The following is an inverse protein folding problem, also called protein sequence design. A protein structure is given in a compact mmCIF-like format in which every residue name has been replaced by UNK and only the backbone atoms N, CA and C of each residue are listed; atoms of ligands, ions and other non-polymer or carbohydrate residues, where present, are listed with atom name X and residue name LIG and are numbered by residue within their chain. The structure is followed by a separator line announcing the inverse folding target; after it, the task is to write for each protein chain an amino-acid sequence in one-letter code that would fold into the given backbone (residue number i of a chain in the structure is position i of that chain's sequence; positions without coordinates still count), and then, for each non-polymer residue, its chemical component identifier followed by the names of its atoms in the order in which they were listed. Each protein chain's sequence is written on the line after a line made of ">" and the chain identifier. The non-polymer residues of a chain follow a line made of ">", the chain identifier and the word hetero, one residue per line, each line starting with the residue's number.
data_IF_118896046630
#
_entry.id   IF_118896046630
#
_cell.length_a   1.000
_cell.length_b   1.000
_cell.length_c   1.000
_cell.angle_alpha   90.00
_cell.angle_beta   90.00
_cell.angle_gamma   90.00
#
_symmetry.space_group_name_H-M   'P 1'
#
loop_
_entity.id
_entity.type
_entity.pdbx_description
1 polymer ?
#
# COMPACT_ATOMS: atom_id res chain seq x y z
N UNK A 1 2.11 4.01 13.62
CA UNK A 1 0.34 4.08 12.89
C UNK A 1 0.29 4.48 11.29
N UNK A 2 -0.44 3.77 10.71
CA UNK A 2 -0.81 4.08 10.12
C UNK A 2 -2.19 4.40 9.36
N UNK A 3 -2.45 5.54 8.23
CA UNK A 3 -3.78 5.76 7.95
C UNK A 3 -4.57 5.35 6.69
N UNK A 4 -5.65 5.21 6.67
CA UNK A 4 -6.03 4.98 5.40
C UNK A 4 -7.06 6.06 4.96
N UNK A 5 -7.08 6.26 3.39
CA UNK A 5 -7.31 7.56 2.89
C UNK A 5 -8.85 7.36 2.54
N UNK A 6 -9.37 7.77 3.62
CA UNK A 6 -11.08 7.68 3.97
C UNK A 6 -11.42 8.74 3.38
N UNK A 7 -11.33 9.94 2.96
CA UNK A 7 -12.53 11.18 3.23
C UNK A 7 -11.52 11.96 2.15
N UNK A 8 -12.86 12.58 1.67
CA UNK A 8 -12.85 13.68 0.35
C UNK A 8 -11.87 13.11 -1.13
N UNK A 9 -11.91 13.82 -1.93
CA UNK A 9 -11.28 13.53 -3.11
C UNK A 9 -10.41 12.45 -3.78
N UNK A 10 -9.69 11.96 -2.56
CA UNK A 10 -8.78 10.84 -1.41
C UNK A 10 -9.43 9.73 -1.27
N UNK A 11 -10.13 9.43 -1.24
CA UNK A 11 -11.07 8.36 -0.74
C UNK A 11 -10.85 7.24 -1.22
N UNK A 12 -10.05 6.21 -0.68
CA UNK A 12 -9.97 4.64 -1.57
C UNK A 12 -10.66 3.81 -0.82
N UNK A 13 -10.94 2.59 -2.03
CA UNK A 13 -12.06 1.25 -1.36
C UNK A 13 -11.62 0.44 -0.14
N UNK A 14 -11.98 0.23 0.39
CA UNK A 14 -11.63 -1.31 1.54
C UNK A 14 -10.59 -2.79 0.60
N UNK A 15 -9.75 -3.26 1.33
CA UNK A 15 -9.14 -4.15 0.91
C UNK A 15 -10.14 -5.36 0.00
N UNK A 16 -11.29 -5.65 0.57
CA UNK A 16 -12.31 -6.48 0.06
C UNK A 16 -13.27 -5.98 -1.23
N UNK A 17 -12.85 -4.86 -1.65
CA UNK A 17 -13.62 -4.20 -2.97
C UNK A 17 -12.40 -4.45 -4.02
N UNK A 18 -13.19 -5.44 -5.21
CA UNK A 18 -12.81 -6.13 -6.23
C UNK A 18 -13.59 -5.37 -7.71
N UNK A 19 -12.80 -4.28 -8.38
CA UNK A 19 -11.70 -3.95 -8.34
C UNK A 19 -11.52 -2.50 -7.54
N UNK A 20 -10.32 -2.44 -6.99
CA UNK A 20 -9.78 -1.45 -5.55
C UNK A 20 -8.36 -1.03 -5.70
N UNK A 21 -7.62 -0.14 -5.25
CA UNK A 21 -7.01 0.20 -5.16
C UNK A 21 -7.25 0.66 -3.15
N UNK A 22 -6.46 -0.12 -2.21
CA UNK A 22 -6.76 0.62 -1.05
C UNK A 22 -5.11 0.93 -0.59
N UNK A 23 -5.19 2.71 -0.23
CA UNK A 23 -4.10 3.49 -0.25
C UNK A 23 -4.22 3.52 1.23
N UNK A 24 -2.52 3.54 1.81
CA UNK A 24 -2.40 3.68 3.38
C UNK A 24 -1.53 5.02 3.13
N UNK A 25 -1.56 5.89 4.22
CA UNK A 25 -0.29 6.61 4.29
C UNK A 25 0.32 6.57 6.07
N UNK A 26 1.55 6.46 5.82
CA UNK A 26 2.56 6.61 6.97
C UNK A 26 3.79 6.94 7.12
N UNK A 27 4.17 7.58 8.35
CA UNK A 27 5.11 8.02 8.92
C UNK A 27 6.57 7.34 8.03
N UNK A 28 7.64 8.61 7.94
CA UNK A 28 8.88 7.65 7.43
C UNK A 28 10.04 7.95 8.42
N UNK A 29 9.84 9.20 9.51
CA UNK A 29 11.17 9.23 10.72
C UNK A 29 10.39 9.26 11.85
N UNK A 30 9.03 9.23 12.07
CA UNK A 30 8.56 9.58 13.64
C UNK A 30 7.75 8.12 13.87
N UNK A 31 7.39 8.54 14.90
CA UNK A 31 6.06 7.83 16.14
C UNK A 31 5.77 5.84 15.10
N UNK A 32 7.31 5.41 15.47
CA UNK A 32 7.34 4.05 15.34
C UNK A 32 7.54 3.82 13.68
N UNK A 33 7.88 4.97 13.00
CA UNK A 33 8.30 4.94 11.58
C UNK A 33 8.01 3.73 10.35
N UNK A 34 6.83 3.58 10.77
CA UNK A 34 6.03 1.98 9.69
C UNK A 34 6.49 1.84 8.35
N UNK A 35 6.94 3.50 7.99
CA UNK A 35 7.11 3.11 6.37
C UNK A 35 8.53 3.61 6.16
N UNK A 36 9.46 3.59 7.04
CA UNK A 36 10.72 3.99 6.76
C UNK A 36 11.37 3.34 5.74
N UNK A 37 11.21 1.91 5.50
CA UNK A 37 12.15 1.46 4.88
C UNK A 37 10.71 0.45 3.59
N UNK A 38 10.09 0.92 3.33
CA UNK A 38 9.22 0.55 1.99
C UNK A 38 10.19 0.70 0.97
N UNK A 39 11.15 1.58 1.50
CA UNK A 39 11.52 1.43 -0.44
C UNK A 39 13.02 0.40 -0.53
N UNK A 40 12.71 -0.34 0.79
CA UNK A 40 13.80 -1.55 0.35
C UNK A 40 12.69 -3.00 0.13
N UNK A 41 11.48 -2.48 -0.10
CA UNK A 41 11.02 -4.08 -0.56
C UNK A 41 11.05 -4.26 -2.31
N UNK A 42 10.80 -5.18 -2.31
CA UNK A 42 11.14 -5.85 -3.82
C UNK A 42 10.43 -6.35 -4.18
N UNK A 43 9.78 -6.71 -5.58
CA UNK A 43 8.96 -7.69 -6.37
C UNK A 43 8.96 -8.62 -5.90
N UNK A 44 7.74 -9.08 -5.01
CA UNK A 44 6.87 -10.28 -4.81
C UNK A 44 7.34 -10.21 -3.20
N UNK A 45 8.19 -9.31 -2.48
CA UNK A 45 7.84 -9.11 -1.22
C UNK A 45 6.47 -9.34 -0.24
N UNK A 46 5.94 -9.96 1.02
CA UNK A 46 4.68 -9.70 1.06
C UNK A 46 4.23 -8.44 1.86
N UNK A 47 2.99 -7.73 1.72
CA UNK A 47 2.27 -7.13 2.58
C UNK A 47 1.42 -7.57 2.74
N UNK A 48 0.41 -7.86 4.20
CA UNK A 48 -0.33 -8.28 4.65
C UNK A 48 -1.30 -7.16 5.30
N UNK A 49 -2.37 -7.37 5.26
CA UNK A 49 -3.45 -6.42 5.72
C UNK A 49 -4.61 -7.45 6.44
N UNK A 50 -4.24 -7.43 7.72
CA UNK A 50 -5.16 -8.54 8.74
C UNK A 50 -6.32 -7.71 9.37
N UNK A 51 -7.98 -8.29 8.93
CA UNK A 51 -8.84 -7.74 9.23
C UNK A 51 -9.72 -8.52 10.28
N UNK A 52 -10.55 -8.24 10.98
CA UNK A 52 -11.25 -9.18 11.99
C UNK A 52 -11.84 -10.34 11.00
N UNK A 53 -11.76 -10.63 9.86
CA UNK A 53 -12.43 -11.32 9.40
C UNK A 53 -11.30 -11.85 8.28
N UNK A 54 -10.66 -11.48 7.45
CA UNK A 54 -9.62 -12.07 6.44
C UNK A 54 -8.62 -11.44 6.59
N UNK A 55 -7.34 -12.22 6.18
CA UNK A 55 -6.29 -11.72 5.85
C UNK A 55 -5.72 -11.63 4.38
N UNK A 56 -6.06 -10.39 3.96
CA UNK A 56 -5.44 -10.17 2.40
C UNK A 56 -3.94 -9.82 1.85
N UNK A 57 -3.43 -10.81 1.25
CA UNK A 57 -2.01 -10.96 0.69
C UNK A 57 -1.80 -9.78 -0.48
N UNK A 58 -0.90 -9.39 -0.32
CA UNK A 58 -0.43 -8.35 -1.70
C UNK A 58 0.69 -9.05 -1.84
N UNK A 59 1.54 -8.40 -2.72
CA UNK A 59 2.98 -8.76 -3.02
C UNK A 59 3.56 -7.11 -3.54
N UNK A 60 4.35 -6.74 -3.15
CA UNK A 60 5.45 -5.56 -3.47
C UNK A 60 5.35 -5.74 -4.89
N UNK A 61 4.71 -5.12 -6.12
CA UNK A 61 4.90 -4.86 -7.64
C UNK A 61 5.71 -3.50 -8.16
N UNK A 62 5.91 -2.72 -7.84
CA UNK A 62 6.21 -1.06 -7.96
C UNK A 62 6.65 -0.22 -6.89
N UNK A 63 7.98 0.56 -7.69
CA UNK A 63 8.24 1.91 -6.80
C UNK A 63 8.21 2.88 -7.47
N UNK A 64 7.77 4.07 -6.84
CA UNK A 64 7.86 5.63 -7.80
C UNK A 64 8.63 5.79 -6.28
N UNK A 65 10.04 6.09 -6.51
CA UNK A 65 11.00 6.83 -5.44
C UNK A 65 10.59 8.30 -4.95
N UNK A 66 9.94 8.96 -5.51
CA UNK A 66 10.11 10.31 -5.63
C UNK A 66 9.02 10.73 -6.49
N UNK A 67 7.72 11.66 -6.09
CA UNK A 67 6.53 12.48 -6.88
C UNK A 67 6.22 13.71 -5.96
N UNK A 68 5.48 14.24 -6.19
CA UNK A 68 5.03 15.54 -6.10
C UNK A 68 4.25 15.06 -4.51
N UNK A 69 4.21 16.21 -3.88
CA UNK A 69 3.00 15.89 -2.28
C UNK A 69 1.57 16.07 -3.15
N UNK A 70 1.43 17.10 -4.14
CA UNK A 70 0.31 16.84 -4.90
C UNK A 70 0.04 16.01 -6.06
N UNK A 71 0.53 15.26 -6.11
CA UNK A 71 0.01 13.47 -6.90
C UNK A 71 -0.76 12.67 -6.65
N UNK A 72 -2.17 13.10 -6.36
CA UNK A 72 -3.03 12.25 -6.00
C UNK A 72 -3.23 11.15 -7.06
N UNK A 73 -3.23 10.85 -8.18
CA UNK A 73 -3.46 10.08 -9.24
C UNK A 73 -2.68 9.00 -9.12
N UNK A 74 -1.56 8.71 -7.64
CA UNK A 74 -0.74 7.19 -7.39
C UNK A 74 -1.92 7.03 -6.56
N UNK A 75 -3.64 7.13 -6.34
CA UNK A 75 -4.20 6.56 -5.14
C UNK A 75 -5.56 6.20 -6.27
N UNK A 76 -5.37 6.79 -7.56
CA UNK A 76 -6.52 6.28 -8.61
C UNK A 76 -6.64 4.10 -8.69
N UNK A 77 -8.18 4.28 -9.36
CA UNK A 77 -7.84 2.98 -9.51
C UNK A 77 -7.17 1.89 -10.03
N UNK A 78 -6.40 2.45 -10.74
CA UNK A 78 -5.48 1.63 -11.37
C UNK A 78 -4.44 3.00 -11.94
N UNK A 79 -3.82 3.07 -10.62
CA UNK A 79 -2.56 4.40 -10.61
C UNK A 79 -1.64 4.51 -11.75
N UNK A 80 -1.35 5.81 -12.14
CA UNK A 80 -0.20 5.94 -12.96
C UNK A 80 1.17 5.38 -12.64
N UNK A 81 2.00 5.31 -13.63
CA UNK A 81 3.20 4.82 -12.61
C UNK A 81 3.77 3.37 -11.77
N UNK A 82 2.32 2.80 -11.99
CA UNK A 82 2.48 1.55 -11.16
C UNK A 82 2.84 0.23 -12.12
N UNK A 83 2.58 1.12 -13.44
CA UNK A 83 2.68 -0.61 -14.44
C UNK A 83 1.58 -1.35 -14.76
N UNK A 84 0.66 -1.19 -13.46
CA UNK A 84 -0.81 -1.79 -13.89
C UNK A 84 -1.54 -1.27 -15.28
N UNK A 85 -2.31 -1.81 -15.48
CA UNK A 85 -2.77 -1.36 -16.88
C UNK A 85 -4.34 -1.40 -16.86
N UNK A 86 -4.97 -2.75 -15.90
CA UNK A 86 -6.33 -3.33 -16.28
C UNK A 86 -6.81 -3.35 -14.40
N UNK A 87 -7.84 -2.77 -14.33
CA UNK A 87 -8.56 -2.76 -12.74
C UNK A 87 -8.42 -4.35 -12.00
N UNK A 88 -7.85 -3.97 -10.94
CA UNK A 88 -7.25 -5.18 -10.28
C UNK A 88 -7.79 -4.92 -8.54
N UNK A 89 -7.20 -5.92 -7.76
CA UNK A 89 -7.10 -5.81 -6.57
C UNK A 89 -5.88 -5.08 -5.61
N UNK A 90 -5.38 -3.48 -5.64
CA UNK A 90 -3.96 -2.97 -5.45
C UNK A 90 -3.89 -2.25 -4.18
N UNK A 91 -2.77 -2.42 -3.44
CA UNK A 91 -2.73 -1.74 -2.24
C UNK A 91 -1.25 -0.71 -2.42
N UNK A 92 -1.41 0.60 -2.16
CA UNK A 92 -0.90 1.63 -2.02
C UNK A 92 -0.21 2.50 -0.94
N UNK A 93 1.19 2.18 -0.60
CA UNK A 93 1.88 2.83 0.71
C UNK A 93 2.64 4.55 -0.07
N UNK A 94 1.69 5.54 0.90
CA UNK A 94 2.41 6.60 0.87
C UNK A 94 3.05 6.92 1.90
N UNK A 95 4.91 7.72 1.77
CA UNK A 95 5.70 8.30 2.83
C UNK A 95 6.34 10.13 2.31
N UNK A 96 6.83 10.17 3.17
CA UNK A 96 7.64 11.24 2.91
C UNK A 96 8.82 10.95 2.10
N UNK A 97 9.64 11.37 1.38
CA UNK A 97 11.06 11.41 1.03
C UNK A 97 11.55 13.02 0.67
N UNK A 98 13.13 12.97 0.54
CA UNK A 98 13.74 11.91 1.26
C UNK A 98 13.47 12.14 2.81
N UNK A 99 14.45 11.19 3.53
CA UNK A 99 14.45 11.06 5.09
C UNK A 99 14.43 12.45 6.02
N UNK A 100 13.49 12.55 7.19
CA UNK A 100 13.78 13.74 7.99
C UNK A 100 13.36 14.86 7.06
N UNK A 101 12.27 14.86 5.98
CA UNK A 101 11.73 16.44 5.71
C UNK A 101 10.59 16.07 4.86
N UNK A 102 9.53 16.81 4.19
CA UNK A 102 8.18 16.25 3.60
C UNK A 102 8.20 17.01 2.51
N UNK A 103 9.24 17.31 1.65
CA UNK A 103 9.06 17.77 0.48
C UNK A 103 8.73 16.81 -0.76
N UNK A 104 8.98 15.70 -0.74
CA UNK A 104 8.49 14.53 -1.48
C UNK A 104 7.54 13.71 -1.34
N UNK A 105 7.09 13.07 -1.88
CA UNK A 105 6.20 11.35 -1.57
C UNK A 105 6.80 10.53 -2.32
N UNK A 106 6.93 9.08 -1.14
CA UNK A 106 7.80 8.16 -1.95
C UNK A 106 6.83 6.93 -2.21
N UNK A 107 6.12 6.28 -3.17
CA UNK A 107 4.97 5.55 -3.37
C UNK A 107 5.23 4.18 -3.39
N UNK A 108 4.93 3.19 -2.87
CA UNK A 108 4.93 1.80 -3.21
C UNK A 108 3.73 1.22 -3.80
N UNK A 109 3.62 0.01 -4.66
CA UNK A 109 2.45 -0.14 -5.13
C UNK A 109 2.67 -2.00 -4.77
N UNK A 110 1.48 -2.74 -4.49
CA UNK A 110 1.44 -4.07 -4.53
C UNK A 110 -0.13 -4.48 -4.76
N UNK A 111 0.08 -5.91 -5.47
CA UNK A 111 -1.00 -6.66 -6.04
C UNK A 111 -1.34 -8.26 -5.23
N UNK A 112 -2.71 -7.49 -5.24
CA UNK A 112 -3.01 -8.91 -4.36
C UNK A 112 -3.32 -9.88 -4.95
N UNK A 113 -2.63 -11.17 -3.94
CA UNK A 113 -2.57 -12.56 -4.18
C UNK A 113 -3.14 -13.33 -3.44
N UNK A 114 -3.50 -13.29 -2.45
CA UNK A 114 -4.44 -14.32 -1.81
C UNK A 114 -5.34 -13.42 -0.63
N UNK A 115 -7.02 -13.83 -0.62
CA UNK A 115 -8.13 -13.52 0.20
C UNK A 115 -7.93 -14.79 0.88
N UNK A 116 -7.55 -14.52 2.58
CA UNK A 116 -7.38 -15.71 3.43
C UNK A 116 -8.66 -15.48 4.59
N UNK A 117 -9.73 -16.01 4.78
CA UNK A 117 -10.82 -16.48 5.81
C UNK A 117 -9.51 -16.30 7.52
N UNK A 118 -9.69 -15.85 8.60
CA UNK A 118 -9.17 -15.28 9.17
C UNK A 118 -9.05 -16.80 10.09
N UNK A 119 -10.05 -17.31 10.15
CA UNK A 119 -10.43 -19.23 10.66
C UNK A 119 -9.66 -20.16 10.03
N UNK A 120 -8.70 -19.70 9.01
CA UNK A 120 -7.92 -20.78 8.16
C UNK A 120 -6.39 -20.54 8.93
N UNK A 121 -6.52 -19.79 9.54
CA UNK A 121 -4.92 -19.45 9.92
C UNK A 121 -3.88 -18.14 9.84
N UNK A 122 -3.16 -17.71 10.16
CA UNK A 122 -2.23 -16.93 9.41
C UNK A 122 -1.62 -17.46 8.40
N UNK A 123 -1.89 -16.66 6.95
CA UNK A 123 -0.74 -17.06 5.55
C UNK A 123 0.25 -17.58 5.70
N UNK A 124 1.10 -18.09 4.48
CA UNK A 124 2.44 -18.27 4.95
C UNK A 124 3.49 -17.20 5.13
N UNK A 125 3.18 -16.26 4.54
CA UNK A 125 4.01 -15.10 4.54
C UNK A 125 3.69 -14.28 5.80
N UNK A 126 3.44 -14.86 6.94
CA UNK A 126 3.67 -14.44 8.32
C UNK A 126 4.02 -15.45 9.10
N UNK A 127 4.24 -16.82 9.02
CA UNK A 127 4.64 -18.09 9.60
C UNK A 127 6.17 -18.40 9.64
N UNK A 128 6.90 -17.73 8.28
CA UNK A 128 8.37 -18.27 8.26
C UNK A 128 9.35 -17.38 8.83
#
# INVERSE_FOLDING_TARGET
>A
MVGHYNKGGTKTPMPDANPGNFALAGHRNTHGEPFRYINRLKPGDPIVVETQDTYYVYKMASILPQTSPGNTAVLDPVPPGSGFTKPGRYITLTTCTPEFTSKYRMIVWGKMVEDRPRDKGKPPALVD
#
